data_IF_462202478689
#
_entry.id   IF_462202478689
#
_cell.length_a   1.000
_cell.length_b   1.000
_cell.length_c   1.000
_cell.angle_alpha   90.00
_cell.angle_beta   90.00
_cell.angle_gamma   90.00
#
_symmetry.space_group_name_H-M   'P 1'
#
loop_
_entity.id
_entity.type
_entity.pdbx_description
1 polymer ?
#
# COMPACT_ATOMS: atom_id res chain seq x y z
N UNK A 1 -2.02 -9.73 -12.59
CA UNK A 1 -3.08 -8.88 -11.77
C UNK A 1 -2.70 -8.40 -10.46
N UNK A 2 -2.32 -7.09 -10.22
CA UNK A 2 -1.60 -6.53 -9.06
C UNK A 2 -0.59 -7.40 -8.18
N UNK A 3 0.01 -7.65 -7.79
CA UNK A 3 0.32 -8.61 -6.57
C UNK A 3 1.36 -7.56 -5.71
N UNK A 4 0.45 -7.67 -4.58
CA UNK A 4 1.42 -6.49 -3.64
C UNK A 4 2.23 -7.46 -2.49
N UNK A 5 2.00 -8.50 -2.56
CA UNK A 5 2.45 -10.14 -1.95
C UNK A 5 3.98 -10.15 -2.17
N UNK A 6 4.95 -8.94 -2.13
CA UNK A 6 6.15 -9.23 -2.69
C UNK A 6 6.97 -9.14 -1.47
N UNK A 7 8.10 -9.71 -1.23
CA UNK A 7 8.97 -9.48 -0.16
C UNK A 7 9.54 -8.45 0.69
N UNK A 8 9.33 -7.66 -0.82
CA UNK A 8 9.57 -5.94 -0.23
C UNK A 8 9.02 -5.55 1.29
N UNK A 9 7.40 -5.85 1.04
CA UNK A 9 6.32 -5.65 2.03
C UNK A 9 6.40 -6.48 3.38
N UNK A 10 7.28 -7.23 3.14
CA UNK A 10 7.28 -7.78 4.87
C UNK A 10 7.65 -7.23 5.58
N UNK A 11 8.61 -6.24 5.86
CA UNK A 11 8.51 -5.16 7.14
C UNK A 11 6.63 -4.42 7.29
N UNK A 12 6.70 -4.40 8.19
CA UNK A 12 5.45 -3.41 8.51
C UNK A 12 5.03 -2.26 8.39
N UNK A 13 6.70 -1.12 8.92
CA UNK A 13 6.93 -0.08 8.01
C UNK A 13 6.52 0.22 6.84
N UNK A 14 7.18 -0.57 5.81
CA UNK A 14 7.14 -0.19 4.37
C UNK A 14 5.58 -0.23 4.02
N UNK A 15 4.60 -1.35 4.74
CA UNK A 15 3.06 -0.94 4.10
C UNK A 15 2.34 0.62 5.12
N UNK A 16 2.88 0.84 5.73
CA UNK A 16 2.97 1.80 6.15
C UNK A 16 3.23 3.17 5.75
N UNK A 17 4.51 3.05 5.53
CA UNK A 17 4.99 4.49 4.89
C UNK A 17 3.89 4.20 2.92
N UNK A 18 4.22 3.56 2.83
CA UNK A 18 3.49 3.62 1.06
C UNK A 18 1.89 3.67 1.35
N UNK A 19 0.95 3.59 2.33
CA UNK A 19 0.03 3.93 2.28
C UNK A 19 0.10 5.29 2.79
N UNK A 20 1.03 5.79 4.30
CA UNK A 20 0.66 7.05 4.75
C UNK A 20 0.90 8.37 3.44
N UNK A 21 2.12 7.77 2.55
CA UNK A 21 2.58 8.77 1.55
C UNK A 21 1.18 8.67 0.49
N UNK A 22 0.63 7.84 -0.01
CA UNK A 22 -0.56 7.80 -0.71
C UNK A 22 -1.78 8.51 -0.48
N UNK A 23 -2.37 8.35 0.98
CA UNK A 23 -3.29 9.50 1.10
C UNK A 23 -2.77 10.87 1.61
N UNK A 24 -1.66 11.36 2.24
CA UNK A 24 -0.92 12.67 2.32
C UNK A 24 -0.92 13.33 0.83
N UNK A 25 -0.43 12.59 0.18
CA UNK A 25 -0.21 13.15 -1.13
C UNK A 25 -2.32 13.66 -1.81
N UNK A 26 -2.83 12.83 -1.61
CA UNK A 26 -4.04 13.19 -1.79
C UNK A 26 -4.74 13.89 -1.09
N UNK A 27 -4.32 14.83 0.06
CA UNK A 27 -4.86 15.45 0.95
C UNK A 27 -3.87 16.57 0.01
N UNK A 28 -3.11 16.58 0.24
CA UNK A 28 -2.08 17.78 -0.92
C UNK A 28 -3.08 18.32 -1.70
N UNK A 29 -3.34 17.29 -3.00
CA UNK A 29 -4.13 17.41 -3.87
C UNK A 29 -5.60 18.24 -3.47
N UNK A 30 -6.03 17.89 -2.90
CA UNK A 30 -6.89 18.06 -2.04
C UNK A 30 -7.50 19.99 -1.83
N UNK A 31 -6.00 20.32 -1.14
CA UNK A 31 -5.49 21.35 -0.48
C UNK A 31 -5.28 22.47 -1.83
N UNK A 32 -4.52 21.75 -2.84
CA UNK A 32 -4.55 22.15 -4.55
C UNK A 32 -5.39 23.18 -4.69
N UNK A 33 -6.47 22.18 -4.72
CA UNK A 33 -7.85 22.58 -5.51
C UNK A 33 -8.28 21.50 -6.73
N UNK A 34 -7.16 20.42 -6.79
CA UNK A 34 -7.25 19.12 -7.68
C UNK A 34 -8.12 18.07 -6.62
N UNK A 35 -9.32 17.90 -6.41
CA UNK A 35 -10.35 17.39 -5.75
C UNK A 35 -10.42 16.19 -6.17
N UNK A 36 -10.38 16.07 -7.72
CA UNK A 36 -10.56 14.41 -8.57
C UNK A 36 -9.06 13.79 -8.20
N UNK A 37 -8.14 14.26 -8.37
CA UNK A 37 -6.88 13.50 -8.27
C UNK A 37 -6.72 13.11 -6.60
N UNK A 38 -7.37 14.27 -5.84
CA UNK A 38 -6.70 13.60 -4.17
C UNK A 38 -7.92 12.90 -4.10
N UNK A 39 -8.94 12.86 -4.35
CA UNK A 39 -9.89 11.86 -3.90
C UNK A 39 -9.56 10.06 -4.63
N UNK A 40 -8.97 10.38 -5.84
CA UNK A 40 -8.31 8.77 -6.34
C UNK A 40 -6.97 8.27 -5.55
N UNK A 41 -6.17 9.16 -5.19
CA UNK A 41 -5.09 8.74 -4.06
C UNK A 41 -5.49 8.45 -2.53
N UNK A 42 -6.39 9.59 -2.22
CA UNK A 42 -6.82 8.91 -1.24
C UNK A 42 -7.67 7.18 -1.19
N UNK A 43 -8.29 7.58 -2.24
CA UNK A 43 -9.21 5.89 -2.54
C UNK A 43 -7.96 4.78 -2.67
N UNK A 44 -7.17 5.03 -3.85
CA UNK A 44 -5.67 4.12 -4.01
C UNK A 44 -5.47 3.85 -2.54
N UNK A 45 -4.78 4.44 -1.62
CA UNK A 45 -4.24 4.22 -0.41
C UNK A 45 -4.96 3.41 0.39
N UNK A 46 -6.61 4.07 0.56
CA UNK A 46 -6.94 3.04 1.32
C UNK A 46 -7.69 1.22 0.88
N UNK A 47 -7.74 1.23 -0.73
CA UNK A 47 -7.32 -0.19 -1.19
C UNK A 47 -6.25 -1.07 -1.01
N UNK A 48 -5.02 0.18 -1.06
CA UNK A 48 -3.67 -1.00 -0.16
C UNK A 48 -3.72 -0.92 0.76
N UNK A 49 -4.00 -0.45 1.74
CA UNK A 49 -4.11 -0.65 2.82
C UNK A 49 -5.23 -1.31 2.92
N UNK A 50 -6.34 -1.53 2.88
CA UNK A 50 -7.16 -2.91 2.83
C UNK A 50 -6.77 -4.36 2.55
N UNK A 51 -5.17 -4.27 0.84
CA UNK A 51 -4.95 -5.01 0.70
C UNK A 51 -3.90 -5.91 1.44
N UNK A 52 -3.51 -4.99 2.06
CA UNK A 52 -2.53 -5.50 2.59
C UNK A 52 -2.78 -6.03 4.38
N UNK A 53 -3.97 -5.54 4.68
CA UNK A 53 -4.49 -6.39 6.14
C UNK A 53 -4.94 -7.72 6.28
N UNK A 54 -5.26 -7.87 4.89
CA UNK A 54 -6.34 -9.31 3.94
C UNK A 54 -5.12 -10.02 3.67
N UNK A 55 -4.07 -10.04 3.25
CA UNK A 55 -2.80 -10.58 2.60
C UNK A 55 -1.89 -11.42 3.37
N UNK A 56 -1.91 -13.00 3.04
CA UNK A 56 -1.04 -14.15 3.72
C UNK A 56 0.65 -13.70 3.75
N UNK A 57 0.99 -12.57 4.86
CA UNK A 57 2.73 -12.62 5.11
C UNK A 57 3.14 -13.87 5.43
N UNK A 58 2.74 -14.37 5.92
CA UNK A 58 3.14 -16.01 6.49
C UNK A 58 3.40 -16.70 5.22
N UNK A 59 2.46 -16.92 3.96
CA UNK A 59 3.01 -17.29 3.03
C UNK A 59 3.78 -16.76 2.01
N UNK A 60 3.72 -15.53 2.11
CA UNK A 60 4.98 -14.93 1.56
C UNK A 60 6.27 -15.41 1.97
N UNK A 61 6.09 -14.94 3.34
CA UNK A 61 7.66 -15.01 4.58
C UNK A 61 8.06 -16.51 3.86
N UNK A 62 7.41 -17.37 4.09
CA UNK A 62 8.14 -19.16 3.32
C UNK A 62 8.31 -19.60 2.31
N UNK A 63 7.54 -18.37 1.05
CA UNK A 63 8.23 -18.88 -0.52
C UNK A 63 9.31 -17.81 -0.23
N UNK A 64 9.97 -16.71 0.42
CA UNK A 64 11.27 -15.89 0.15
C UNK A 64 12.20 -17.24 0.89
N UNK A 65 11.67 -18.03 1.97
CA UNK A 65 12.48 -18.89 2.86
C UNK A 65 13.26 -19.68 1.94
N UNK A 66 12.01 -20.54 0.68
CA UNK A 66 12.34 -22.13 0.06
C UNK A 66 13.25 -21.30 -0.78
N UNK A 67 13.16 -19.57 -1.01
CA UNK A 67 13.84 -19.83 -2.68
C UNK A 67 15.64 -19.29 -2.12
N UNK A 68 16.15 -19.12 -0.41
CA UNK A 68 17.42 -19.11 -0.02
C UNK A 68 18.21 -20.48 -0.05
#
# INVERSE_FOLDING_TARGET
MFDVDVPFFLPVWRRIAVVAVAVLWGLFEVSTGAMFWGLIFIGMGAIVGWRFTIADWDAVAKEEQDLE
#
